data_IF_649308114951
#
_entry.id   IF_649308114951
#
_cell.length_a   1.000
_cell.length_b   1.000
_cell.length_c   1.000
_cell.angle_alpha   90.00
_cell.angle_beta   90.00
_cell.angle_gamma   90.00
#
_symmetry.space_group_name_H-M   'P 1'
#
loop_
_entity.id
_entity.type
_entity.pdbx_description
1 polymer ?
#
# COMPACT_ATOMS: atom_id res chain seq x y z
N UNK A 1 -14.39 -14.53 -18.38
CA UNK A 1 -12.48 -13.39 -17.85
C UNK A 1 -13.24 -12.14 -17.61
N UNK A 2 -13.47 -12.12 -16.32
CA UNK A 2 -13.26 -10.66 -15.56
C UNK A 2 -12.23 -9.64 -15.49
N UNK A 3 -11.91 -8.36 -16.27
CA UNK A 3 -11.05 -7.94 -15.97
C UNK A 3 -11.01 -6.63 -15.48
N UNK A 4 -9.99 -6.43 -14.39
CA UNK A 4 -10.13 -5.37 -13.31
C UNK A 4 -9.94 -4.25 -13.90
N UNK A 5 -10.33 -2.82 -13.47
CA UNK A 5 -10.20 -1.91 -14.09
C UNK A 5 -8.41 -1.24 -14.29
N UNK A 6 -7.79 -1.70 -13.21
CA UNK A 6 -6.43 -1.53 -13.83
C UNK A 6 -6.00 -2.66 -14.47
N UNK A 7 -6.08 -3.55 -15.14
CA UNK A 7 -5.83 -4.40 -16.32
C UNK A 7 -6.19 -3.90 -17.15
N UNK A 8 -7.28 -3.59 -17.62
CA UNK A 8 -7.73 -2.65 -18.83
C UNK A 8 -6.83 -1.16 -19.27
N UNK A 9 -6.97 -0.29 -17.88
CA UNK A 9 -5.65 1.00 -18.26
C UNK A 9 -4.55 0.25 -18.17
N UNK A 10 -4.08 -0.73 -17.85
CA UNK A 10 -2.98 -1.08 -18.28
C UNK A 10 -2.60 -1.35 -19.68
N UNK A 11 -3.78 -2.26 -20.23
CA UNK A 11 -3.42 -2.63 -21.58
C UNK A 11 -3.86 -1.58 -22.26
N UNK A 12 -4.61 -0.61 -22.34
CA UNK A 12 -4.83 0.45 -23.12
C UNK A 12 -3.70 1.15 -23.23
N UNK A 13 -2.74 1.46 -22.15
CA UNK A 13 -1.38 2.61 -21.73
C UNK A 13 -0.50 1.57 -22.82
N UNK A 14 -0.67 0.40 -22.67
CA UNK A 14 0.33 -0.57 -23.44
C UNK A 14 0.27 -1.93 -23.15
N UNK A 15 -0.08 -2.73 -24.19
CA UNK A 15 -0.13 -4.12 -23.65
C UNK A 15 0.79 -4.69 -23.91
N UNK A 16 2.21 -4.74 -24.48
CA UNK A 16 3.43 -4.95 -24.35
C UNK A 16 3.56 -5.44 -22.84
N UNK A 17 3.49 -4.15 -22.38
CA UNK A 17 3.68 -4.12 -20.55
C UNK A 17 2.88 -4.54 -19.54
N UNK A 18 1.43 -4.91 -20.26
CA UNK A 18 -0.07 -6.00 -19.92
C UNK A 18 0.77 -7.11 -20.33
N UNK A 19 0.92 -7.79 -21.22
CA UNK A 19 1.46 -8.65 -21.22
C UNK A 19 2.48 -9.64 -20.29
N UNK A 20 3.70 -8.77 -20.04
CA UNK A 20 4.83 -8.84 -19.08
C UNK A 20 4.45 -9.32 -17.83
N UNK A 21 3.44 -8.31 -17.65
CA UNK A 21 2.96 -8.01 -16.14
C UNK A 21 1.55 -9.60 -15.84
N UNK A 22 0.65 -9.93 -16.41
CA UNK A 22 -0.24 -10.31 -16.29
C UNK A 22 -0.07 -11.86 -17.25
N UNK A 23 0.55 -11.98 -18.49
CA UNK A 23 0.22 -13.20 -19.02
C UNK A 23 1.61 -13.99 -19.16
N UNK A 24 3.13 -13.60 -18.87
CA UNK A 24 4.11 -14.08 -18.85
C UNK A 24 4.40 -13.67 -17.08
N UNK A 25 3.55 -13.18 -16.66
CA UNK A 25 4.17 -13.61 -14.91
C UNK A 25 5.33 -12.85 -13.90
N UNK A 26 6.19 -11.84 -15.20
CA UNK A 26 6.69 -11.14 -14.45
C UNK A 26 6.47 -10.13 -13.62
N UNK A 27 6.36 -10.04 -11.98
CA UNK A 27 5.79 -9.15 -11.24
C UNK A 27 7.28 -8.55 -10.80
N UNK A 28 7.28 -6.85 -10.76
CA UNK A 28 8.05 -5.93 -10.46
C UNK A 28 7.91 -6.33 -8.76
N UNK A 29 8.42 -6.14 -7.93
CA UNK A 29 9.42 -6.06 -6.66
C UNK A 29 8.73 -4.50 -6.05
N UNK A 30 7.68 -4.37 -5.64
CA UNK A 30 7.21 -2.90 -5.16
C UNK A 30 8.23 -2.73 -3.72
N UNK A 31 9.33 -1.71 -3.87
CA UNK A 31 10.43 -1.56 -3.27
C UNK A 31 9.99 0.12 -2.53
N UNK A 32 8.92 0.94 -3.58
CA UNK A 32 8.71 1.97 -2.64
C UNK A 32 8.25 1.93 -1.38
N UNK A 33 8.37 2.99 -0.35
CA UNK A 33 7.47 2.68 0.86
C UNK A 33 6.14 3.35 1.02
N UNK A 34 6.26 3.87 -0.08
CA UNK A 34 4.70 4.53 -0.40
C UNK A 34 3.63 3.64 -0.86
N UNK A 35 4.06 2.86 -1.81
CA UNK A 35 3.30 2.08 -1.82
C UNK A 35 2.93 0.80 -0.85
N UNK A 36 3.99 0.93 -0.16
CA UNK A 36 3.54 -0.43 0.74
C UNK A 36 2.90 0.11 1.95
N UNK A 37 3.30 1.44 2.17
CA UNK A 37 2.53 2.05 3.34
C UNK A 37 0.73 2.39 3.05
N UNK A 38 0.80 2.82 1.93
CA UNK A 38 -0.47 2.58 1.60
C UNK A 38 -1.43 1.91 1.38
N UNK A 39 -0.65 0.06 1.35
CA UNK A 39 -1.35 -1.09 1.43
C UNK A 39 -1.52 -1.19 2.42
N UNK A 40 -0.76 -0.96 3.70
CA UNK A 40 -0.84 -1.35 5.11
C UNK A 40 -2.22 -0.16 5.71
N UNK A 41 -2.27 1.04 5.12
CA UNK A 41 -2.96 2.15 5.58
C UNK A 41 -4.38 1.64 5.40
N UNK A 42 -4.55 0.98 4.07
CA UNK A 42 -5.72 0.51 3.41
C UNK A 42 -6.37 -0.19 4.33
N UNK A 43 -5.42 -1.31 4.65
CA UNK A 43 -6.01 -2.36 5.65
C UNK A 43 -6.48 -1.72 7.17
N UNK A 44 -5.60 -0.80 7.65
CA UNK A 44 -5.85 -0.50 9.05
C UNK A 44 -7.50 0.80 8.82
N UNK A 45 -8.17 1.64 7.44
CA UNK A 45 -9.19 1.92 7.16
C UNK A 45 -10.00 1.20 7.40
N UNK A 46 -9.59 -0.55 6.76
CA UNK A 46 -10.82 -1.53 6.73
C UNK A 46 -10.97 -2.37 8.35
N UNK A 47 -10.39 -2.11 9.33
CA UNK A 47 -9.88 -2.76 10.34
C UNK A 47 -11.12 -1.66 10.77
N UNK A 48 -10.75 -0.20 10.91
CA UNK A 48 -11.68 0.92 11.50
C UNK A 48 -13.19 0.57 11.33
N UNK A 49 -13.35 0.10 9.73
CA UNK A 49 -15.41 -0.05 9.79
C UNK A 49 -15.36 -1.02 10.30
N UNK A 50 -14.47 -2.16 10.43
CA UNK A 50 -14.24 -3.21 11.06
C UNK A 50 -15.11 -2.92 13.10
N UNK A 51 -14.47 -2.02 13.33
CA UNK A 51 -14.91 -1.43 14.55
C UNK A 51 -13.41 -1.81 15.78
N UNK A 52 -12.11 -2.36 14.91
CA UNK A 52 -11.33 -3.19 15.50
C UNK A 52 -10.11 -1.80 15.68
N UNK A 53 -9.23 -2.28 15.99
CA UNK A 53 -8.14 -1.06 16.39
C UNK A 53 -7.33 -0.77 14.78
N UNK A 54 -7.58 0.18 14.42
CA UNK A 54 -6.83 0.82 13.38
C UNK A 54 -5.34 0.78 13.63
N UNK A 55 -4.87 1.50 14.49
CA UNK A 55 -3.96 2.04 15.18
C UNK A 55 -3.30 0.57 15.14
N UNK A 56 -3.20 -0.14 15.46
CA UNK A 56 -2.77 -1.58 15.58
C UNK A 56 -2.73 -2.21 15.11
N UNK A 57 -3.80 -2.25 13.76
CA UNK A 57 -3.55 -2.77 12.55
C UNK A 57 -2.71 -2.43 11.85
N UNK A 58 -2.30 -1.02 11.53
CA UNK A 58 -1.64 -0.09 10.81
C UNK A 58 -0.02 -0.87 11.11
N UNK A 59 -0.19 -0.68 12.47
CA UNK A 59 1.37 -1.01 13.26
C UNK A 59 1.96 -2.28 12.38
N UNK A 60 1.36 -3.63 12.87
CA UNK A 60 0.89 -4.68 12.21
C UNK A 60 1.51 -5.05 11.02
N UNK A 61 0.59 -4.43 10.02
CA UNK A 61 0.94 -4.61 8.55
C UNK A 61 2.40 -3.93 8.10
N UNK A 62 2.63 -2.42 8.71
CA UNK A 62 3.88 -1.74 8.36
C UNK A 62 5.06 -2.31 8.67
N UNK A 63 4.63 -2.95 9.83
CA UNK A 63 6.00 -3.42 10.54
C UNK A 63 6.62 -4.85 9.47
N UNK A 64 5.76 -5.36 9.03
CA UNK A 64 6.01 -6.34 8.08
C UNK A 64 7.56 -6.05 6.65
N UNK A 65 7.38 -4.52 6.89
CA UNK A 65 8.67 -4.33 5.69
C UNK A 65 9.54 -3.09 6.49
N UNK A 66 9.51 -3.48 7.84
CA UNK A 66 10.67 -3.16 8.72
C UNK A 66 12.09 -3.31 8.24
N UNK A 67 12.26 -4.60 8.65
CA UNK A 67 13.81 -5.53 7.74
C UNK A 67 13.82 -5.61 6.36
N UNK A 68 12.91 -4.96 5.53
CA UNK A 68 12.84 -4.65 4.01
C UNK A 68 13.65 -3.77 3.32
N UNK A 69 14.74 -3.69 2.53
CA UNK A 69 15.09 -2.87 1.55
C UNK A 69 14.14 -2.50 1.34
N UNK A 70 13.27 -1.00 1.59
CA UNK A 70 12.56 -0.19 0.88
C UNK A 70 13.58 1.01 0.88
N UNK A 71 12.56 1.44 -0.56
CA UNK A 71 13.14 2.79 -0.82
C UNK A 71 12.11 3.83 -0.71
N UNK A 72 12.79 4.70 0.45
CA UNK A 72 12.10 5.91 0.99
C UNK A 72 12.37 7.52 -0.01
N UNK A 73 11.58 7.99 0.02
CA UNK A 73 12.03 9.29 -0.28
C UNK A 73 11.68 10.45 0.42
N UNK A 74 12.17 11.82 -0.21
CA UNK A 74 12.30 13.08 0.76
C UNK A 74 12.22 12.96 2.22
N UNK A 75 13.16 12.20 2.02
CA UNK A 75 13.45 12.17 3.90
C UNK A 75 12.75 11.56 4.68
N UNK A 76 11.65 10.48 4.08
CA UNK A 76 10.86 9.69 4.91
C UNK A 76 11.88 8.61 5.42
N UNK A 77 11.24 8.27 6.74
CA UNK A 77 11.49 6.94 7.41
C UNK A 77 10.14 5.80 8.13
N UNK A 78 11.12 4.74 7.89
CA UNK A 78 9.96 3.85 8.67
C UNK A 78 9.00 4.37 9.95
N UNK A 79 9.92 5.14 11.09
CA UNK A 79 8.68 5.78 12.23
C UNK A 79 8.00 6.90 11.46
N UNK A 80 8.75 7.97 10.52
CA UNK A 80 7.92 9.25 10.47
C UNK A 80 6.67 8.72 9.82
N UNK A 81 6.51 7.74 8.77
CA UNK A 81 5.69 7.18 8.21
C UNK A 81 4.71 6.64 8.72
N UNK A 82 4.84 6.23 9.93
CA UNK A 82 4.05 5.29 10.86
C UNK A 82 3.21 6.76 11.71
N UNK A 83 4.47 7.22 12.32
CA UNK A 83 3.83 8.70 13.25
C UNK A 83 2.53 9.43 12.63
N UNK A 84 3.10 9.69 10.99
CA UNK A 84 2.06 10.46 10.30
C UNK A 84 1.05 9.86 9.51
N UNK A 85 0.85 8.68 9.73
CA UNK A 85 -0.37 7.75 9.84
C UNK A 85 -1.25 7.61 10.82
N UNK A 86 -0.94 7.15 11.87
CA UNK A 86 -1.42 7.38 13.18
C UNK A 86 -2.04 8.44 13.39
N UNK A 87 -1.66 9.55 13.11
CA UNK A 87 -1.88 10.82 13.68
C UNK A 87 -2.95 11.61 12.07
N UNK A 88 -2.98 10.94 10.98
CA UNK A 88 -4.25 11.06 9.86
C UNK A 88 -5.34 9.93 10.09
N UNK A 89 -5.40 8.89 10.42
CA UNK A 89 -6.37 7.78 11.29
C UNK A 89 -7.21 7.84 12.24
N UNK A 90 -6.14 8.97 13.37
CA UNK A 90 -6.93 9.95 14.78
C UNK A 90 -7.92 10.93 13.86
N UNK A 91 -7.31 11.71 12.97
CA UNK A 91 -8.08 12.83 12.85
C UNK A 91 -8.70 12.29 11.76
N UNK A 92 -9.06 11.04 10.80
CA UNK A 92 -10.10 10.75 10.58
C UNK A 92 -11.19 9.57 11.33
N UNK A 93 -11.27 9.45 12.51
CA UNK A 93 -12.03 8.90 13.42
C UNK A 93 -12.59 10.02 14.50
N UNK A 94 -12.14 11.72 14.36
CA UNK A 94 -12.58 12.13 15.11
C UNK A 94 -13.50 13.31 14.03
N UNK A 95 -13.97 13.30 12.78
CA UNK A 95 -14.35 13.65 11.14
C UNK A 95 -15.74 13.00 11.29
#
# INVERSE_FOLDING_TARGET
MIYSYTQISQYLTCPRRYRHRYLDGWQEKDTRAAMLFGRAFERALAAFFLRQDAAAALFQEWKLYQDQKVEYSHGDTWDRMLEQGIQLLDRFCQE
#
